data_IF_544510898925
#
_entry.id   IF_544510898925
#
_cell.length_a   1.000
_cell.length_b   1.000
_cell.length_c   1.000
_cell.angle_alpha   90.00
_cell.angle_beta   90.00
_cell.angle_gamma   90.00
#
_symmetry.space_group_name_H-M   'P 1'
#
loop_
_entity.id
_entity.type
_entity.pdbx_description
1 polymer ?
#
# COMPACT_ATOMS: atom_id res chain seq x y z
N UNK A 1 1.04 24.68 -45.65
CA UNK A 1 2.46 24.00 -44.52
C UNK A 1 1.79 24.87 -43.21
N UNK A 2 1.50 25.75 -43.02
CA UNK A 2 1.34 26.61 -41.44
C UNK A 2 0.34 25.66 -40.63
N UNK A 3 -1.10 25.22 -41.41
CA UNK A 3 -2.71 24.64 -40.60
C UNK A 3 -1.49 23.51 -39.44
N UNK A 4 -0.75 22.18 -40.62
CA UNK A 4 -0.40 21.29 -39.93
C UNK A 4 0.48 21.31 -38.59
N UNK A 5 1.27 22.61 -38.41
CA UNK A 5 2.30 22.74 -37.39
C UNK A 5 0.99 23.06 -36.12
N UNK A 6 0.45 24.49 -36.48
CA UNK A 6 -0.62 24.13 -35.55
C UNK A 6 -1.54 23.51 -34.78
N UNK A 7 -1.71 22.56 -35.77
CA UNK A 7 -2.62 21.71 -35.22
C UNK A 7 -1.76 20.46 -33.88
N UNK A 8 -0.70 20.21 -34.63
CA UNK A 8 0.75 19.62 -33.85
C UNK A 8 0.82 20.37 -32.62
N UNK A 9 1.25 21.97 -32.65
CA UNK A 9 1.58 22.49 -31.40
C UNK A 9 0.51 22.46 -30.68
N UNK A 10 -0.60 22.91 -30.86
CA UNK A 10 -1.70 22.47 -30.33
C UNK A 10 -2.02 21.05 -29.25
N UNK A 11 -1.97 19.87 -29.98
CA UNK A 11 -1.86 18.44 -29.31
C UNK A 11 -0.87 18.48 -28.35
N UNK A 12 0.74 18.65 -28.87
CA UNK A 12 1.34 18.96 -27.69
C UNK A 12 1.17 19.71 -26.41
N UNK A 13 0.25 20.78 -26.45
CA UNK A 13 -0.04 21.80 -25.23
C UNK A 13 -0.94 21.35 -24.76
N UNK A 14 -2.21 21.01 -25.35
CA UNK A 14 -3.00 19.78 -24.80
C UNK A 14 -2.81 18.24 -23.63
N UNK A 15 -1.66 17.83 -24.41
CA UNK A 15 -1.26 16.69 -23.81
C UNK A 15 -0.37 17.03 -22.88
N UNK A 16 0.34 18.35 -23.02
CA UNK A 16 1.30 18.56 -21.37
C UNK A 16 0.48 19.06 -20.43
N UNK A 17 -0.85 19.90 -20.68
CA UNK A 17 -1.22 20.45 -19.69
C UNK A 17 -2.44 19.45 -19.18
N UNK A 18 -2.68 18.42 -19.69
CA UNK A 18 -3.85 17.32 -19.41
C UNK A 18 -2.61 16.71 -18.21
N UNK A 19 -1.39 16.49 -18.78
CA UNK A 19 -0.47 15.45 -17.45
C UNK A 19 -0.31 16.36 -16.92
N UNK A 20 0.33 17.57 -16.68
CA UNK A 20 0.41 18.18 -15.61
C UNK A 20 -0.65 18.87 -14.30
N UNK A 21 -1.81 18.68 -15.42
CA UNK A 21 -3.41 19.20 -14.60
C UNK A 21 -3.69 17.52 -13.65
N UNK A 22 -3.21 16.32 -14.39
CA UNK A 22 -3.10 15.23 -13.84
C UNK A 22 -2.55 15.11 -12.26
N UNK A 23 -1.30 15.50 -12.41
CA UNK A 23 -0.33 15.27 -11.70
C UNK A 23 -0.13 16.32 -10.65
N UNK A 24 -0.97 17.80 -10.57
CA UNK A 24 -0.69 18.40 -9.85
C UNK A 24 -2.24 18.38 -8.79
N UNK A 25 -3.40 18.06 -10.09
CA UNK A 25 -4.93 18.32 -9.18
C UNK A 25 -5.32 17.13 -8.15
N UNK A 26 -4.47 15.64 -8.92
CA UNK A 26 -5.43 14.66 -8.28
C UNK A 26 -4.77 14.31 -6.96
N UNK A 27 -6.07 13.77 -5.94
CA UNK A 27 -6.36 14.23 -4.76
C UNK A 27 -4.92 12.75 -4.33
N UNK A 28 -4.03 12.78 -3.38
CA UNK A 28 -3.28 11.75 -2.92
C UNK A 28 -4.45 10.33 -2.34
N UNK A 29 -3.58 9.20 -3.00
CA UNK A 29 -4.54 8.15 -3.09
C UNK A 29 -4.33 7.46 -1.91
N UNK A 30 -4.07 7.91 -0.60
CA UNK A 30 -4.02 7.54 0.95
C UNK A 30 -5.31 8.40 2.05
N UNK A 31 -5.55 7.29 2.41
CA UNK A 31 -7.34 7.40 3.36
C UNK A 31 -6.22 8.22 4.32
N UNK A 32 -7.03 9.16 4.88
CA UNK A 32 -7.19 9.67 6.29
C UNK A 32 -6.63 8.60 7.33
N UNK A 33 -6.90 7.56 7.55
CA UNK A 33 -7.00 6.16 8.62
C UNK A 33 -5.97 5.44 7.58
N UNK A 34 -5.37 4.67 8.61
CA UNK A 34 -4.69 3.33 8.29
C UNK A 34 -5.21 2.24 7.57
N UNK A 35 -4.81 1.93 6.17
CA UNK A 35 -5.51 0.93 5.50
C UNK A 35 -5.43 -0.58 6.18
N UNK A 36 -4.81 -0.77 6.89
CA UNK A 36 -4.69 -1.34 8.12
C UNK A 36 -4.55 -1.20 9.23
N UNK A 37 -6.05 -1.39 10.16
CA UNK A 37 -5.93 -0.67 11.73
C UNK A 37 -4.78 -1.59 12.39
N UNK A 38 -4.24 -1.57 13.39
CA UNK A 38 -3.19 -2.46 14.06
C UNK A 38 -3.81 -3.67 15.17
N UNK A 39 -3.70 -4.75 14.76
CA UNK A 39 -4.23 -5.31 15.34
C UNK A 39 -3.10 -6.00 16.81
N UNK A 40 -4.12 -5.79 17.88
CA UNK A 40 -3.69 -6.52 19.18
C UNK A 40 -3.77 -7.80 19.01
N UNK A 41 -3.14 -8.60 20.31
CA UNK A 41 -3.12 -10.22 20.51
C UNK A 41 -4.25 -10.49 20.85
N UNK A 42 -5.08 -10.10 21.50
CA UNK A 42 -6.53 -10.20 21.98
C UNK A 42 -7.21 -10.18 20.56
N UNK A 43 -7.31 -9.25 19.30
CA UNK A 43 -7.89 -9.35 18.26
C UNK A 43 -7.49 -10.64 17.53
N UNK A 44 -6.25 -11.38 17.48
CA UNK A 44 -5.99 -12.19 17.29
C UNK A 44 -7.00 -13.65 17.19
N UNK A 45 -7.48 -14.67 16.19
CA UNK A 45 -8.12 -15.94 16.30
C UNK A 45 -7.00 -16.64 16.50
N UNK A 46 -7.82 -17.90 17.08
CA UNK A 46 -7.38 -19.35 16.89
C UNK A 46 -5.70 -19.87 16.59
N UNK A 47 -6.29 -19.35 15.28
CA UNK A 47 -5.33 -19.80 13.96
C UNK A 47 -4.43 -18.83 13.68
N UNK A 48 -4.58 -17.88 14.47
CA UNK A 48 -3.13 -16.40 14.03
C UNK A 48 -2.42 -16.62 15.42
N UNK A 49 -2.85 -16.72 16.58
CA UNK A 49 -2.26 -16.42 17.49
C UNK A 49 -0.80 -17.19 17.98
N UNK A 50 -0.79 -18.51 17.72
CA UNK A 50 0.40 -19.13 17.56
C UNK A 50 1.47 -18.43 16.34
N UNK A 51 0.89 -17.90 15.98
CA UNK A 51 2.41 -16.96 14.29
C UNK A 51 2.22 -15.79 15.64
N UNK A 52 1.22 -15.19 16.03
CA UNK A 52 1.59 -13.75 16.71
C UNK A 52 2.83 -13.90 17.64
N UNK A 53 2.55 -15.09 18.87
CA UNK A 53 3.03 -15.05 19.91
C UNK A 53 4.66 -15.50 19.50
N UNK A 54 5.12 -15.91 18.83
CA UNK A 54 6.44 -16.36 17.87
C UNK A 54 6.88 -15.13 16.89
N UNK A 55 6.20 -14.36 16.60
CA UNK A 55 6.49 -12.92 15.92
C UNK A 55 6.64 -11.53 17.29
N UNK A 56 5.95 -11.83 18.65
CA UNK A 56 6.52 -10.97 19.77
C UNK A 56 7.63 -11.55 19.88
N UNK A 57 7.98 -12.62 20.27
CA UNK A 57 9.58 -13.01 20.86
C UNK A 57 10.89 -12.36 19.70
N UNK A 58 10.50 -12.26 18.64
CA UNK A 58 11.44 -11.89 17.81
C UNK A 58 11.18 -10.11 17.27
N UNK A 59 10.24 -10.04 17.01
CA UNK A 59 10.14 -8.61 16.79
C UNK A 59 10.19 -7.65 17.82
N UNK A 60 11.09 -6.35 17.49
CA UNK A 60 11.06 -5.19 18.30
C UNK A 60 9.96 -4.30 18.20
N UNK A 61 8.91 -4.51 17.27
CA UNK A 61 7.68 -3.71 16.94
C UNK A 61 6.51 -4.38 17.51
N UNK A 62 6.30 -6.28 17.72
CA UNK A 62 5.44 -6.85 18.08
C UNK A 62 4.64 -7.42 16.76
N UNK A 63 3.79 -7.58 17.03
CA UNK A 63 2.59 -7.73 15.50
C UNK A 63 2.51 -6.67 14.65
N UNK A 64 2.87 -5.25 14.89
CA UNK A 64 3.00 -4.07 13.99
C UNK A 64 3.75 -3.93 12.85
N UNK A 65 3.77 -2.88 12.21
CA UNK A 65 4.30 -2.55 10.96
C UNK A 65 4.06 -4.03 9.92
N UNK A 66 4.95 -4.93 9.24
CA UNK A 66 4.55 -5.48 8.29
C UNK A 66 3.94 -7.18 8.82
N UNK A 67 4.43 -7.34 10.06
CA UNK A 67 3.47 -8.35 10.53
C UNK A 67 2.14 -7.98 10.71
N UNK A 68 1.60 -6.74 10.91
CA UNK A 68 0.21 -6.30 10.74
C UNK A 68 -0.84 -7.15 9.62
N UNK A 69 -0.60 -6.53 8.58
CA UNK A 69 -1.04 -6.85 7.35
C UNK A 69 -0.95 -8.66 6.94
N UNK A 70 0.20 -9.24 7.31
CA UNK A 70 0.60 -10.21 6.90
C UNK A 70 0.14 -11.30 7.86
N UNK A 71 -0.21 -10.96 9.25
CA UNK A 71 -0.78 -12.02 10.14
C UNK A 71 -2.27 -12.72 9.46
N UNK A 72 -3.33 -11.55 8.99
CA UNK A 72 -3.97 -11.41 8.84
C UNK A 72 -4.79 -12.78 7.71
N UNK A 73 -3.55 -13.30 7.23
CA UNK A 73 -3.78 -14.67 6.66
C UNK A 73 -2.86 -15.44 7.40
N UNK A 74 -3.40 -16.71 8.00
CA UNK A 74 -2.77 -17.81 8.72
C UNK A 74 -1.77 -18.38 7.88
N UNK A 75 -2.24 -18.71 6.77
CA UNK A 75 -1.53 -19.50 6.25
C UNK A 75 -0.09 -18.83 4.86
N UNK A 76 -0.70 -17.60 4.73
CA UNK A 76 0.62 -16.59 4.39
C UNK A 76 1.69 -16.21 5.22
N UNK A 77 0.69 -15.86 6.71
CA UNK A 77 1.65 -15.53 7.38
C UNK A 77 2.48 -16.44 8.19
N UNK A 78 2.13 -17.85 8.09
CA UNK A 78 2.79 -18.73 8.30
C UNK A 78 4.38 -18.88 7.74
N UNK A 79 3.83 -19.02 6.04
CA UNK A 79 4.66 -18.96 5.16
C UNK A 79 5.91 -17.69 4.97
N UNK A 80 5.30 -16.87 5.08
CA UNK A 80 6.77 -15.47 5.05
C UNK A 80 7.64 -15.89 6.37
N UNK A 81 6.56 -16.37 7.44
CA UNK A 81 7.58 -16.14 8.82
C UNK A 81 8.68 -17.49 8.53
N UNK A 82 8.27 -18.49 8.43
CA UNK A 82 8.98 -19.34 8.00
C UNK A 82 10.40 -19.44 7.09
N UNK A 83 10.27 -18.45 6.24
CA UNK A 83 11.32 -17.66 5.18
C UNK A 83 12.46 -17.01 5.85
N UNK A 84 12.53 -16.56 7.10
CA UNK A 84 13.45 -15.75 7.38
C UNK A 84 13.51 -16.04 8.75
#
# INVERSE_FOLDING_TARGET
MHSATVWLSSLTLAAAGGWLAATVLSAPATSKEPRFPQLTMDQLNDQQRPLGERIMKVSSVGIGGPYNPIIRSPVLGQRLYDLF
#
